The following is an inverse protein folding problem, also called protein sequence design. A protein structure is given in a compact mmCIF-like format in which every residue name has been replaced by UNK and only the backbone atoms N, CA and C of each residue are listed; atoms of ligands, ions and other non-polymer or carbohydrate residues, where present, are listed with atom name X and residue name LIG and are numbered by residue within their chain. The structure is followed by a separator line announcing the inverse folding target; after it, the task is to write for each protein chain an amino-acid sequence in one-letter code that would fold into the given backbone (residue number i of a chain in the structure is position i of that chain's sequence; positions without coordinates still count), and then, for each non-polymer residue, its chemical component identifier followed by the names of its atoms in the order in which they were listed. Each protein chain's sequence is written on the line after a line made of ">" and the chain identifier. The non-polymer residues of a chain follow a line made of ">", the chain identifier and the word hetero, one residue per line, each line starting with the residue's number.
data_IF_618688732627
#
_entry.id   IF_618688732627
#
_cell.length_a   1.000
_cell.length_b   1.000
_cell.length_c   1.000
_cell.angle_alpha   90.00
_cell.angle_beta   90.00
_cell.angle_gamma   90.00
#
_symmetry.space_group_name_H-M   'P 1'
#
loop_
_entity.id
_entity.type
_entity.pdbx_description
1 polymer ?
#
# COMPACT_ATOMS: atom_id res chain seq x y z
N UNK A 1 3.10 0.74 -41.71
CA UNK A 1 3.24 1.09 -40.56
C UNK A 1 4.65 0.51 -39.61
N UNK A 2 5.67 0.56 -40.41
CA UNK A 2 7.24 0.26 -39.73
C UNK A 2 7.69 1.96 -38.59
N UNK A 3 8.19 2.88 -39.24
CA UNK A 3 7.85 3.93 -38.40
C UNK A 3 7.23 4.45 -37.17
N UNK A 4 5.38 3.71 -37.06
CA UNK A 4 4.86 3.54 -35.90
C UNK A 4 5.26 2.75 -35.19
N UNK A 5 5.65 1.55 -35.54
CA UNK A 5 6.19 0.48 -34.65
C UNK A 5 7.57 1.08 -34.33
N UNK A 6 8.35 1.21 -34.31
CA UNK A 6 9.34 1.89 -34.54
C UNK A 6 9.22 3.35 -32.89
N UNK A 7 8.67 4.39 -33.75
CA UNK A 7 8.09 5.30 -32.42
C UNK A 7 7.99 4.89 -31.19
N UNK A 8 6.74 3.53 -31.33
CA UNK A 8 6.07 2.76 -30.08
C UNK A 8 7.26 2.09 -29.12
N UNK A 9 8.19 1.73 -29.82
CA UNK A 9 9.16 1.09 -29.33
C UNK A 9 10.01 1.83 -28.69
N UNK A 10 10.57 2.44 -29.55
CA UNK A 10 11.54 3.62 -28.97
C UNK A 10 11.00 4.79 -27.57
N UNK A 11 9.46 4.75 -28.15
CA UNK A 11 9.16 5.81 -26.17
C UNK A 11 8.94 4.71 -25.31
N UNK A 12 8.79 3.78 -25.54
CA UNK A 12 8.92 2.41 -24.31
C UNK A 12 10.72 2.39 -23.96
N UNK A 13 11.17 1.91 -24.56
CA UNK A 13 12.58 2.35 -24.19
C UNK A 13 13.02 3.58 -23.65
N UNK A 14 12.67 4.76 -23.98
CA UNK A 14 13.05 6.11 -23.19
C UNK A 14 12.55 6.02 -22.02
N UNK A 15 11.73 5.31 -21.88
CA UNK A 15 10.45 5.32 -20.55
C UNK A 15 10.60 4.13 -19.24
N UNK A 16 12.11 2.98 -20.24
CA UNK A 16 12.68 1.94 -19.35
C UNK A 16 11.20 0.95 -18.89
N UNK A 17 10.29 1.19 -20.21
CA UNK A 17 9.43 0.04 -20.44
C UNK A 17 10.30 -1.14 -21.36
N UNK A 18 10.14 -2.56 -20.46
CA UNK A 18 10.50 -3.66 -21.92
C UNK A 18 9.51 -3.94 -23.27
N UNK A 19 8.09 -3.51 -22.57
CA UNK A 19 7.01 -3.92 -23.52
C UNK A 19 5.83 -2.61 -23.77
N UNK A 20 5.50 -2.58 -24.76
CA UNK A 20 4.04 -1.57 -24.89
C UNK A 20 2.86 -2.44 -24.66
N UNK A 21 1.62 -2.17 -24.00
CA UNK A 21 0.41 -2.78 -24.38
C UNK A 21 0.59 -2.85 -25.71
N UNK A 22 0.02 -4.63 -26.30
CA UNK A 22 0.04 -5.06 -27.76
C UNK A 22 -1.59 -4.02 -28.10
N UNK A 23 -2.44 -4.36 -27.37
CA UNK A 23 -3.90 -3.70 -27.70
C UNK A 23 -4.83 -2.90 -26.84
N UNK A 24 -4.58 -1.46 -27.22
CA UNK A 24 -5.18 -0.41 -26.31
C UNK A 24 -6.97 -0.12 -27.40
N UNK A 25 -7.51 0.39 -26.70
CA UNK A 25 -8.65 1.52 -26.72
C UNK A 25 -8.04 2.82 -26.46
N UNK A 26 -8.66 3.77 -26.54
CA UNK A 26 -7.88 5.12 -26.29
C UNK A 26 -7.23 4.78 -25.09
N UNK A 27 -7.46 4.65 -24.15
CA UNK A 27 -6.59 3.87 -23.22
C UNK A 27 -6.31 2.59 -22.68
N UNK A 28 -5.12 2.52 -21.50
CA UNK A 28 -4.71 1.21 -21.25
C UNK A 28 -6.00 0.69 -20.34
N UNK A 29 -6.10 -1.14 -20.34
CA UNK A 29 -7.14 -1.37 -19.62
C UNK A 29 -7.20 -1.23 -18.04
N UNK A 30 -7.96 -1.14 -17.75
CA UNK A 30 -8.18 -0.68 -16.73
C UNK A 30 -8.26 -2.07 -15.45
N UNK A 31 -8.02 -3.51 -15.80
CA UNK A 31 -7.58 -4.56 -15.01
C UNK A 31 -6.28 -4.01 -14.71
N UNK A 32 -5.43 -3.56 -15.85
CA UNK A 32 -4.03 -3.65 -14.57
C UNK A 32 -4.48 -2.76 -13.36
N UNK A 33 -5.21 -1.53 -13.23
CA UNK A 33 -5.30 -1.34 -12.17
C UNK A 33 -6.19 -1.78 -11.07
N UNK A 34 -7.34 -2.42 -10.79
CA UNK A 34 -7.57 -3.65 -10.47
C UNK A 34 -6.29 -4.67 -9.95
N UNK A 35 -5.79 -5.02 -10.66
CA UNK A 35 -4.69 -6.25 -10.66
C UNK A 35 -3.84 -5.37 -9.47
N UNK A 36 -3.10 -4.24 -9.85
CA UNK A 36 -2.44 -3.03 -8.56
C UNK A 36 -2.68 -3.37 -7.42
N UNK A 37 -3.68 -3.27 -7.37
CA UNK A 37 -4.47 -2.51 -6.15
C UNK A 37 -5.25 -3.84 -5.52
N UNK A 38 -5.07 -5.07 -5.85
CA UNK A 38 -5.59 -6.14 -5.56
C UNK A 38 -4.38 -7.05 -4.54
N UNK A 39 -3.07 -6.84 -5.28
CA UNK A 39 -1.37 -7.05 -4.58
C UNK A 39 -1.39 -6.10 -3.08
N UNK A 40 -1.78 -4.69 -3.61
CA UNK A 40 -1.44 -3.86 -2.38
C UNK A 40 -2.37 -4.14 -1.11
N UNK A 41 -3.57 -4.69 -1.82
CA UNK A 41 -4.60 -4.95 -0.74
C UNK A 41 -4.46 -6.03 0.23
N UNK A 42 -3.24 -7.22 -0.59
CA UNK A 42 -2.72 -8.48 -0.20
C UNK A 42 -1.68 -8.28 1.03
N UNK A 43 -0.69 -7.12 1.07
CA UNK A 43 0.15 -6.60 1.50
C UNK A 43 -0.84 -6.04 2.83
N UNK A 44 -1.81 -5.11 2.70
CA UNK A 44 -2.44 -4.45 3.54
C UNK A 44 -3.23 -5.22 4.84
N UNK A 45 -3.45 -6.95 4.25
CA UNK A 45 -4.05 -7.69 5.27
C UNK A 45 -3.10 -8.17 6.05
N UNK A 46 -2.26 -8.88 5.38
CA UNK A 46 -0.72 -9.19 6.69
C UNK A 46 -0.65 -7.91 6.85
N UNK A 47 -0.37 -6.87 6.91
CA UNK A 47 -0.23 -5.69 7.73
C UNK A 47 -1.09 -5.12 9.04
N UNK A 48 -1.82 -5.13 8.67
CA UNK A 48 -3.71 -5.51 9.39
C UNK A 48 -3.55 -6.15 10.45
N UNK A 49 -3.38 -7.55 10.36
CA UNK A 49 -3.11 -8.66 10.75
C UNK A 49 -2.16 -8.19 11.79
N UNK A 50 -0.92 -8.41 11.80
CA UNK A 50 0.60 -8.17 12.41
C UNK A 50 0.22 -7.36 13.36
N UNK A 51 -0.01 -5.64 13.06
CA UNK A 51 -0.35 -4.88 13.69
C UNK A 51 -1.70 -4.79 14.65
N UNK A 52 -2.41 -5.63 14.71
CA UNK A 52 -3.27 -5.95 14.92
C UNK A 52 -2.71 -6.94 16.50
N UNK A 53 -2.14 -7.77 16.53
CA UNK A 53 -1.45 -8.68 17.38
C UNK A 53 -0.93 -8.09 18.08
N UNK A 54 0.37 -7.05 17.09
CA UNK A 54 1.16 -5.98 18.11
C UNK A 54 0.73 -5.26 19.12
N UNK A 55 -0.98 -4.85 18.83
CA UNK A 55 -1.58 -3.88 19.89
C UNK A 55 -1.89 -4.67 21.10
N UNK A 56 -2.22 -5.91 20.82
CA UNK A 56 -2.65 -6.98 21.60
C UNK A 56 -1.60 -7.37 22.75
N UNK A 57 -0.38 -7.70 21.98
CA UNK A 57 0.95 -8.03 22.86
C UNK A 57 1.45 -7.05 23.88
N UNK A 58 1.42 -5.40 23.18
CA UNK A 58 0.99 -4.07 24.20
C UNK A 58 0.08 -3.93 25.03
N UNK A 59 -0.81 -4.48 25.03
CA UNK A 59 -1.41 -4.53 25.82
C UNK A 59 -1.04 -5.42 27.27
N UNK A 60 -0.60 -6.81 26.88
CA UNK A 60 0.05 -7.79 27.66
C UNK A 60 1.50 -7.52 28.22
N UNK A 61 1.83 -6.09 28.03
CA UNK A 61 2.81 -5.88 27.81
C UNK A 61 4.08 -6.87 27.71
N UNK A 62 4.19 -7.70 26.80
CA UNK A 62 4.68 -8.46 26.17
C UNK A 62 5.72 -8.16 25.13
N UNK A 63 5.26 -7.43 24.34
CA UNK A 63 5.91 -6.26 23.47
C UNK A 63 5.45 -4.83 23.23
N UNK A 64 6.45 -3.58 23.06
CA UNK A 64 6.40 -2.51 22.62
C UNK A 64 7.03 -2.10 21.57
N UNK A 65 6.11 -1.31 20.91
CA UNK A 65 6.94 -0.87 19.86
C UNK A 65 7.91 0.65 20.34
N UNK A 66 9.15 0.49 19.59
CA UNK A 66 10.32 1.74 19.50
C UNK A 66 9.62 2.62 19.97
N UNK A 67 10.13 3.21 21.03
CA UNK A 67 10.01 4.61 21.76
C UNK A 67 11.14 6.00 21.64
N UNK A 68 10.99 6.88 20.39
CA UNK A 68 11.65 7.69 20.89
C UNK A 68 12.05 8.71 21.87
N UNK A 69 13.53 9.02 21.86
CA UNK A 69 13.92 9.95 23.45
C UNK A 69 12.63 11.19 23.51
N UNK A 70 12.69 11.61 22.66
CA UNK A 70 11.89 12.67 22.37
C UNK A 70 10.28 12.65 21.95
N UNK A 71 9.76 11.20 21.64
CA UNK A 71 8.36 10.96 21.74
C UNK A 71 7.76 10.86 23.12
N UNK A 72 6.52 11.40 22.88
CA UNK A 72 5.29 11.74 23.95
C UNK A 72 4.05 11.03 23.44
N UNK A 73 3.85 9.68 24.84
CA UNK A 73 3.07 8.73 24.44
C UNK A 73 1.54 9.47 24.90
N UNK A 74 1.12 10.56 25.44
CA UNK A 74 0.26 10.77 26.18
C UNK A 74 0.40 12.46 26.30
N UNK A 75 -0.12 13.36 26.10
CA UNK A 75 -0.29 14.81 26.41
C UNK A 75 -0.73 15.09 28.31
N UNK A 76 -1.60 13.78 28.67
CA UNK A 76 -1.74 14.24 30.46
C UNK A 76 -0.81 12.81 31.03
N UNK A 77 -0.69 12.45 30.47
CA UNK A 77 0.32 10.64 31.23
C UNK A 77 1.82 10.44 30.89
N UNK A 78 2.92 10.97 31.34
CA UNK A 78 3.90 10.50 30.97
C UNK A 78 4.60 9.11 30.93
N UNK A 79 3.96 8.12 31.87
CA UNK A 79 4.44 7.07 31.90
C UNK A 79 3.86 6.20 30.82
N UNK A 80 2.83 6.88 29.64
CA UNK A 80 1.54 5.59 28.93
C UNK A 80 2.33 5.62 27.74
N UNK A 81 2.53 4.75 27.07
CA UNK A 81 2.81 4.52 25.91
C UNK A 81 2.17 3.61 25.16
N UNK A 82 1.92 4.21 23.93
CA UNK A 82 0.60 3.61 23.02
C UNK A 82 1.44 2.95 21.77
N UNK A 83 0.91 1.61 20.93
CA UNK A 83 1.41 1.27 19.99
C UNK A 83 0.81 2.27 18.75
N UNK A 84 1.30 3.23 18.60
CA UNK A 84 0.53 4.47 18.08
C UNK A 84 1.06 4.14 16.11
N UNK A 85 2.24 3.27 16.00
CA UNK A 85 2.65 2.96 14.65
C UNK A 85 1.92 2.29 14.21
N UNK A 86 1.80 0.54 14.55
CA UNK A 86 0.60 -0.69 14.88
C UNK A 86 -1.04 -0.12 14.22
N UNK A 87 -1.49 0.99 15.38
CA UNK A 87 -2.72 1.53 15.17
C UNK A 87 -2.79 2.07 13.69
N UNK A 88 -1.60 3.42 13.55
CA UNK A 88 -1.58 4.42 12.02
C UNK A 88 -1.82 2.65 11.01
N UNK A 89 -0.81 1.72 11.04
CA UNK A 89 -0.50 1.11 10.17
C UNK A 89 -1.77 0.38 9.81
N UNK A 90 -2.69 0.00 11.09
CA UNK A 90 -4.07 -0.89 11.15
C UNK A 90 -5.03 0.01 10.58
N UNK A 91 -4.74 1.17 10.15
CA UNK A 91 -6.15 2.36 9.81
C UNK A 91 -6.05 2.62 8.49
N UNK A 92 -4.43 2.97 7.90
CA UNK A 92 -3.98 2.97 6.69
C UNK A 92 -4.31 1.53 6.10
N UNK A 93 -4.24 0.43 6.29
CA UNK A 93 -4.34 -0.67 5.53
C UNK A 93 -6.11 -0.85 5.71
N UNK A 94 -6.74 -0.72 6.64
CA UNK A 94 -8.22 -0.40 6.36
C UNK A 94 -8.63 -0.01 4.89
N UNK A 95 -8.10 1.15 4.62
CA UNK A 95 -8.06 2.13 3.66
C UNK A 95 -7.90 1.66 2.41
N UNK A 96 -6.83 0.68 2.00
CA UNK A 96 -6.31 0.17 1.29
C UNK A 96 -7.01 -1.02 0.85
N UNK A 97 -7.53 -1.51 1.86
CA UNK A 97 -8.45 -2.85 1.70
C UNK A 97 -9.43 -2.71 0.85
N UNK A 98 -9.88 -1.66 0.45
CA UNK A 98 -11.51 -0.67 0.05
C UNK A 98 -10.76 -0.55 -1.10
N UNK A 99 -9.83 -0.03 -1.51
CA UNK A 99 -9.19 0.72 -2.86
C UNK A 99 -10.07 -0.23 -4.44
N UNK A 100 -9.60 -1.94 -4.14
CA UNK A 100 -9.58 -3.04 -5.12
C UNK A 100 -10.66 -2.80 -5.90
N UNK A 101 -11.97 -2.62 -4.99
CA UNK A 101 -13.67 -2.20 -5.21
C UNK A 101 -13.57 -1.24 -6.12
N UNK A 102 -13.28 -0.11 -5.73
CA UNK A 102 -13.45 0.82 -6.48
C UNK A 102 -12.68 0.87 -8.13
N UNK A 103 -11.76 0.35 -8.11
CA UNK A 103 -11.14 0.08 -9.58
C UNK A 103 -11.60 -1.19 -10.23
N UNK A 104 -12.69 -2.37 -9.46
CA UNK A 104 -13.16 -2.72 -10.67
C UNK A 104 -14.56 -2.64 -11.04
N UNK A 105 -14.83 -1.31 -10.64
CA UNK A 105 -16.13 -0.66 -10.89
C UNK A 105 -15.85 0.52 -12.17
N UNK A 106 -14.24 0.49 -12.38
CA UNK A 106 -13.95 1.67 -13.48
C UNK A 106 -13.29 0.81 -15.09
#
# INVERSE_FOLDING_TARGET
>A
HSKVKALDKRVCELLNFKKSIAVSGQTYTRKIDFAVLSVLSGIAQSAYKMCGDIRLLANLKQVEEPFSKTQIGSSAMAYKRNPMRSERVCSISRYILGLPASAAHT
#
